data_IF_013759094943
#
_entry.id   IF_013759094943
#
_cell.length_a   1.000
_cell.length_b   1.000
_cell.length_c   1.000
_cell.angle_alpha   90.00
_cell.angle_beta   90.00
_cell.angle_gamma   90.00
#
_symmetry.space_group_name_H-M   'P 1'
#
loop_
_entity.id
_entity.type
_entity.pdbx_description
1 polymer ?
#
# COMPACT_ATOMS: atom_id res chain seq x y z
N UNK A 1 5.44 -18.20 -5.48
CA UNK A 1 5.59 -16.48 -5.70
C UNK A 1 5.98 -15.57 -4.91
N UNK A 2 6.42 -14.60 -4.76
CA UNK A 2 6.11 -13.39 -3.35
C UNK A 2 5.45 -12.43 -4.39
N UNK A 3 4.36 -12.45 -3.63
CA UNK A 3 3.49 -11.01 -3.48
C UNK A 3 4.39 -9.67 -2.79
N UNK A 4 4.26 -8.90 -3.04
CA UNK A 4 4.43 -7.22 -2.54
C UNK A 4 3.54 -6.86 -1.83
N UNK A 5 3.48 -6.42 -0.07
CA UNK A 5 2.97 -6.00 0.76
C UNK A 5 2.69 -4.45 0.93
N UNK A 6 1.91 -4.25 0.51
CA UNK A 6 1.70 -2.25 0.67
C UNK A 6 0.55 -1.78 1.57
N UNK A 7 0.52 -0.93 1.72
CA UNK A 7 -0.39 -0.21 2.48
C UNK A 7 -0.59 1.15 2.43
N UNK A 8 -1.49 2.14 2.59
CA UNK A 8 -1.61 3.44 2.22
C UNK A 8 -2.16 3.96 3.55
N UNK A 9 -0.52 4.69 3.76
CA UNK A 9 -0.85 5.69 4.74
C UNK A 9 -1.74 6.89 5.27
N UNK A 10 -2.45 7.38 6.06
CA UNK A 10 -3.30 8.18 6.02
C UNK A 10 -2.28 9.51 7.33
N UNK A 11 -1.90 10.65 6.98
CA UNK A 11 -0.72 10.89 7.53
C UNK A 11 -1.53 11.91 9.01
N UNK A 12 -2.95 12.04 8.12
CA UNK A 12 -4.04 12.71 9.05
C UNK A 12 -4.68 11.99 10.71
N UNK A 13 -4.89 10.68 10.17
CA UNK A 13 -5.55 9.89 10.90
C UNK A 13 -4.26 9.25 11.74
N UNK A 14 -2.96 9.27 11.41
CA UNK A 14 -1.75 8.86 11.86
C UNK A 14 -1.70 7.23 11.99
N UNK A 15 -2.37 6.39 10.70
CA UNK A 15 -3.07 5.21 10.64
C UNK A 15 -2.50 4.53 9.54
N UNK A 16 -2.20 3.36 9.22
CA UNK A 16 -2.42 2.69 8.06
C UNK A 16 -3.47 2.09 7.44
N UNK A 17 -4.19 1.80 6.70
CA UNK A 17 -5.18 1.49 5.83
C UNK A 17 -4.48 -0.21 6.06
N UNK A 18 -5.62 -1.20 6.26
CA UNK A 18 -5.82 -2.60 5.95
C UNK A 18 -4.42 -2.69 4.52
N UNK A 19 -3.27 -3.72 4.66
CA UNK A 19 -2.84 -3.82 3.41
C UNK A 19 -2.77 -4.62 2.50
N UNK A 20 -2.59 -4.81 1.19
CA UNK A 20 -2.78 -5.80 0.23
C UNK A 20 -1.45 -5.51 -0.85
N UNK A 21 -2.04 -6.88 -1.76
CA UNK A 21 -1.13 -7.75 -2.23
C UNK A 21 -0.88 -7.22 -3.92
N UNK A 22 0.52 -7.16 -4.11
CA UNK A 22 0.26 -7.04 -5.68
C UNK A 22 1.57 -7.39 -5.92
N UNK A 23 1.97 -8.21 -7.60
CA UNK A 23 2.83 -8.59 -7.69
C UNK A 23 4.23 -8.05 -8.04
N UNK A 24 3.72 -6.81 -8.82
CA UNK A 24 5.10 -5.48 -8.90
C UNK A 24 5.00 -4.11 -8.57
N UNK A 25 5.43 -3.20 -7.95
CA UNK A 25 5.44 -2.38 -7.85
C UNK A 25 4.22 -1.27 -8.52
N UNK A 26 4.99 -1.94 -9.88
CA UNK A 26 4.07 -0.43 -10.66
C UNK A 26 2.35 -1.12 -10.64
N UNK A 27 1.75 -1.94 -10.61
CA UNK A 27 0.72 -2.42 -10.20
C UNK A 27 0.10 -1.70 -8.48
N UNK A 28 1.34 -1.93 -7.80
CA UNK A 28 0.35 -1.51 -6.78
C UNK A 28 0.67 0.10 -6.69
N UNK A 29 1.29 1.08 -7.54
CA UNK A 29 0.77 2.46 -7.64
C UNK A 29 -0.27 2.76 -8.33
N UNK A 30 -0.66 1.81 -9.33
CA UNK A 30 -1.70 1.98 -10.17
C UNK A 30 -3.21 1.79 -9.24
N UNK A 31 -2.74 0.88 -8.21
CA UNK A 31 -4.23 0.55 -7.76
C UNK A 31 -4.54 1.75 -6.55
N UNK A 32 -3.07 2.43 -6.11
CA UNK A 32 -2.87 3.36 -5.47
C UNK A 32 -4.02 4.64 -5.80
N UNK A 33 -3.64 5.09 -7.77
CA UNK A 33 -3.64 6.03 -8.23
C UNK A 33 -5.40 5.69 -8.57
N UNK A 34 -6.05 4.45 -8.85
CA UNK A 34 -7.50 4.22 -9.35
C UNK A 34 -8.16 4.64 -7.74
N UNK A 35 -7.72 4.43 -6.88
CA UNK A 35 -8.13 4.66 -5.08
C UNK A 35 -8.30 6.00 -4.95
N UNK A 36 -7.28 7.15 -5.14
CA UNK A 36 -7.07 8.09 -5.19
C UNK A 36 -7.85 9.13 -5.90
N UNK A 37 -8.22 8.42 -6.98
CA UNK A 37 -9.32 9.26 -8.13
C UNK A 37 -10.63 8.41 -8.20
N UNK A 38 -10.81 7.70 -7.17
CA UNK A 38 -12.17 7.55 -6.90
C UNK A 38 -12.88 8.56 -6.46
N UNK A 39 -14.40 8.62 -7.39
CA UNK A 39 -15.55 9.95 -7.01
C UNK A 39 -15.65 9.81 -5.62
N UNK A 40 -15.92 9.05 -4.56
CA UNK A 40 -15.78 9.07 -3.35
C UNK A 40 -14.87 9.13 -2.49
N UNK A 41 -13.84 8.98 -2.92
CA UNK A 41 -12.50 8.05 -2.05
C UNK A 41 -12.21 9.50 -1.34
N UNK A 42 -11.97 9.37 0.20
CA UNK A 42 -11.23 10.39 0.78
C UNK A 42 -9.74 10.86 0.34
N UNK A 43 -9.17 9.98 -0.06
CA UNK A 43 -8.00 9.93 -0.58
C UNK A 43 -8.03 10.97 -2.03
N UNK A 44 -9.27 10.74 -2.73
CA UNK A 44 -9.58 12.22 -3.85
C UNK A 44 -9.45 13.13 -2.75
N UNK A 45 -10.42 13.37 -2.02
CA UNK A 45 -10.72 14.62 -1.34
C UNK A 45 -9.51 15.11 -0.82
N UNK A 46 -8.79 14.44 -0.09
CA UNK A 46 -7.04 15.25 0.52
C UNK A 46 -5.64 14.23 -0.06
N UNK A 47 -5.37 14.34 -1.53
CA UNK A 47 -4.74 13.32 -1.67
C UNK A 47 -3.34 13.58 -1.14
N UNK A 48 -2.76 15.07 -0.53
CA UNK A 48 -1.75 15.27 -0.06
C UNK A 48 -1.54 14.55 1.74
N UNK A 49 -2.56 14.07 2.06
CA UNK A 49 -3.02 13.59 3.16
C UNK A 49 -2.39 11.85 3.31
N UNK A 50 -2.09 11.52 2.10
CA UNK A 50 -2.59 10.01 1.59
C UNK A 50 -0.66 9.74 0.89
N UNK A 51 0.06 8.23 1.55
CA UNK A 51 1.33 8.04 0.93
C UNK A 51 1.28 6.78 0.75
N UNK A 52 1.38 6.14 -0.35
CA UNK A 52 1.92 4.41 -0.45
C UNK A 52 2.81 4.27 0.13
N UNK A 53 3.01 3.28 0.87
CA UNK A 53 4.17 2.91 1.17
C UNK A 53 4.73 1.15 1.49
N UNK A 54 6.02 0.39 1.55
CA UNK A 54 6.36 -0.93 1.34
C UNK A 54 6.55 -1.58 2.12
N UNK A 55 5.70 -2.23 3.01
CA UNK A 55 5.88 -3.28 4.06
C UNK A 55 6.83 -4.51 4.02
N UNK A 56 6.88 -5.16 3.08
CA UNK A 56 7.57 -6.32 2.36
C UNK A 56 7.38 -7.07 1.90
N UNK A 57 7.20 -8.85 2.01
CA UNK A 57 7.34 -9.63 1.14
C UNK A 57 6.72 -11.01 1.52
N UNK A 58 5.45 -11.43 0.91
CA UNK A 58 4.56 -12.28 1.20
C UNK A 58 5.11 -13.63 0.30
N UNK A 59 5.49 -14.81 0.72
CA UNK A 59 5.64 -16.07 -0.51
C UNK A 59 4.40 -16.51 -0.33
N UNK A 60 3.57 -16.74 -1.08
CA UNK A 60 2.32 -17.40 -1.58
C UNK A 60 2.64 -19.20 -1.56
N UNK A 61 3.98 -19.59 -1.57
CA UNK A 61 4.33 -20.94 -1.47
C UNK A 61 4.29 -21.72 -0.63
N UNK A 62 5.45 -20.99 0.52
CA UNK A 62 5.30 -21.08 1.68
C UNK A 62 5.00 -20.70 2.99
N UNK A 63 3.99 -19.75 3.08
CA UNK A 63 2.86 -18.87 3.36
C UNK A 63 4.15 -17.71 4.82
N UNK A 64 5.48 -18.13 4.17
CA UNK A 64 6.17 -16.81 4.66
C UNK A 64 6.19 -15.55 4.70
N UNK A 65 6.20 -14.53 5.66
CA UNK A 65 6.04 -12.91 5.40
C UNK A 65 7.82 -12.53 5.84
N UNK A 66 7.74 -11.92 5.14
CA UNK A 66 9.67 -10.89 5.80
C UNK A 66 9.28 -9.57 5.33
N UNK A 67 8.91 -9.30 6.62
CA UNK A 67 8.14 -7.53 6.82
C UNK A 67 9.69 -6.64 6.85
N UNK A 68 9.21 -5.67 6.71
CA UNK A 68 10.34 -4.24 6.98
C UNK A 68 10.17 -4.02 8.27
N UNK A 69 11.21 -3.54 9.04
CA UNK A 69 11.20 -3.32 10.72
C UNK A 69 10.91 -1.88 10.36
N UNK A 70 10.96 -1.25 9.12
CA UNK A 70 10.46 0.34 9.51
C UNK A 70 9.63 0.54 7.93
N UNK A 71 8.38 0.24 7.32
CA UNK A 71 7.42 0.52 6.10
C UNK A 71 8.29 2.17 5.33
N UNK A 72 8.40 1.75 4.50
CA UNK A 72 9.10 2.39 3.39
C UNK A 72 8.15 3.40 2.48
N UNK A 73 8.49 4.81 2.37
CA UNK A 73 7.61 5.21 0.77
C UNK A 73 7.92 4.76 -0.32
N UNK A 74 6.99 4.91 -0.96
CA UNK A 74 7.25 4.01 -2.24
C UNK A 74 6.97 4.73 -2.81
#
# INVERSE_FOLDING_TARGET
MQLKIYSIRDAKGQIFNTPFYQRTHGEAERNFRTVANGPKSTIAQYPEDYDLYYMGEFDDTSGKFQVLDTPQIS
#
